data_IF_940974398088
#
_entry.id   IF_940974398088
#
_cell.length_a   1.000
_cell.length_b   1.000
_cell.length_c   1.000
_cell.angle_alpha   90.00
_cell.angle_beta   90.00
_cell.angle_gamma   90.00
#
_symmetry.space_group_name_H-M   'P 1'
#
loop_
_entity.id
_entity.type
_entity.pdbx_description
1 polymer ?
#
# COMPACT_ATOMS: atom_id res chain seq x y z
N UNK A 1 -19.20 -18.26 -30.80
CA UNK A 1 -17.98 -16.95 -30.53
C UNK A 1 -17.19 -17.07 -28.93
N UNK A 2 -17.73 -18.28 -28.36
CA UNK A 2 -17.34 -18.31 -26.72
C UNK A 2 -15.66 -19.32 -27.11
N UNK A 3 -16.48 -20.05 -28.06
CA UNK A 3 -14.68 -21.32 -28.40
C UNK A 3 -13.59 -20.43 -29.22
N UNK A 4 -13.48 -19.05 -29.83
CA UNK A 4 -12.92 -18.26 -30.40
C UNK A 4 -12.25 -17.65 -29.18
N UNK A 5 -12.72 -17.37 -28.17
CA UNK A 5 -12.38 -16.42 -26.86
C UNK A 5 -11.20 -17.70 -26.22
N UNK A 6 -11.85 -18.90 -26.15
CA UNK A 6 -11.62 -19.87 -25.19
C UNK A 6 -10.22 -20.49 -26.14
N UNK A 7 -10.18 -20.48 -27.12
CA UNK A 7 -9.11 -20.42 -27.98
C UNK A 7 -7.52 -19.14 -27.82
N UNK A 8 -8.35 -17.99 -27.77
CA UNK A 8 -7.31 -16.93 -27.91
C UNK A 8 -6.57 -16.68 -26.26
N UNK A 9 -7.35 -16.66 -25.29
CA UNK A 9 -7.03 -17.58 -24.43
C UNK A 9 -5.68 -18.38 -23.66
N UNK A 10 -5.95 -19.68 -24.54
CA UNK A 10 -5.29 -20.86 -24.22
C UNK A 10 -3.97 -20.50 -25.24
N UNK A 11 -4.08 -19.49 -25.95
CA UNK A 11 -2.98 -19.76 -27.04
C UNK A 11 -1.76 -18.35 -26.46
N UNK A 12 -1.98 -17.80 -25.64
CA UNK A 12 -1.59 -16.50 -24.79
C UNK A 12 -1.09 -17.59 -23.54
N UNK A 13 -1.74 -18.73 -22.85
CA UNK A 13 -1.08 -19.33 -22.06
C UNK A 13 -0.25 -20.68 -22.76
N UNK A 14 -0.04 -20.40 -23.76
CA UNK A 14 0.81 -21.40 -24.63
C UNK A 14 2.39 -21.81 -23.74
N UNK A 15 2.93 -22.63 -22.63
CA UNK A 15 4.28 -22.46 -22.36
C UNK A 15 4.83 -22.69 -23.65
N UNK A 16 5.52 -21.62 -23.96
CA UNK A 16 7.18 -21.95 -25.19
C UNK A 16 7.27 -22.58 -24.65
N UNK A 17 7.77 -24.12 -25.60
CA UNK A 17 9.00 -24.81 -25.30
C UNK A 17 10.38 -24.45 -25.20
N UNK A 18 11.15 -23.28 -24.52
CA UNK A 18 12.16 -22.92 -24.56
C UNK A 18 13.36 -23.84 -23.96
N UNK A 19 14.32 -24.36 -25.00
CA UNK A 19 15.20 -24.79 -24.33
C UNK A 19 16.22 -24.16 -23.73
N UNK A 20 16.52 -22.64 -23.90
CA UNK A 20 17.16 -21.70 -23.08
C UNK A 20 16.64 -21.95 -21.56
N UNK A 21 15.73 -22.47 -20.84
CA UNK A 21 15.14 -23.11 -19.86
C UNK A 21 16.00 -23.81 -19.23
N UNK A 22 16.41 -24.80 -19.34
CA UNK A 22 17.57 -26.28 -19.01
C UNK A 22 18.70 -25.52 -18.53
N UNK A 23 19.13 -25.22 -19.28
CA UNK A 23 20.68 -23.77 -19.28
C UNK A 23 20.64 -23.33 -18.04
N UNK A 24 19.89 -22.57 -17.71
CA UNK A 24 19.35 -21.35 -16.36
C UNK A 24 19.12 -22.22 -15.68
N UNK A 25 18.48 -23.51 -15.16
CA UNK A 25 18.25 -24.29 -14.03
C UNK A 25 19.15 -24.73 -13.78
N UNK A 26 20.78 -25.21 -14.64
CA UNK A 26 21.94 -26.07 -13.56
C UNK A 26 22.52 -24.75 -13.15
N UNK A 27 22.82 -23.35 -13.44
CA UNK A 27 23.24 -22.18 -13.14
C UNK A 27 22.70 -21.75 -11.59
N UNK A 28 21.25 -22.02 -11.51
CA UNK A 28 20.40 -21.07 -10.75
C UNK A 28 20.63 -22.11 -9.04
N UNK A 29 20.86 -23.48 -9.56
CA UNK A 29 21.17 -24.51 -8.67
C UNK A 29 22.61 -24.65 -7.62
N UNK A 30 23.72 -23.79 -8.66
CA UNK A 30 25.01 -23.81 -7.37
C UNK A 30 24.93 -22.67 -7.30
N UNK A 31 24.28 -21.39 -7.43
CA UNK A 31 24.49 -19.99 -6.56
C UNK A 31 23.53 -20.33 -5.96
N UNK A 32 22.09 -20.43 -5.47
CA UNK A 32 21.26 -21.21 -4.39
C UNK A 32 21.89 -21.91 -3.17
N UNK A 33 23.01 -23.09 -3.58
CA UNK A 33 23.89 -23.82 -2.82
C UNK A 33 24.73 -23.23 -2.21
N UNK A 34 25.78 -22.47 -2.92
CA UNK A 34 26.62 -21.33 -1.89
C UNK A 34 26.03 -20.19 -0.81
N UNK A 35 24.72 -19.75 -1.30
CA UNK A 35 24.20 -18.50 -0.96
C UNK A 35 23.34 -19.35 0.17
N UNK A 36 22.92 -20.30 0.26
CA UNK A 36 22.11 -21.10 1.33
C UNK A 36 23.40 -21.61 2.40
N UNK A 37 24.63 -21.96 2.45
CA UNK A 37 25.99 -22.43 2.98
C UNK A 37 26.38 -20.67 3.55
N UNK A 38 26.35 -20.39 2.78
CA UNK A 38 26.73 -18.76 3.45
C UNK A 38 25.78 -17.68 4.93
N UNK A 39 24.43 -18.23 4.51
CA UNK A 39 23.40 -17.85 5.39
C UNK A 39 23.46 -19.10 6.49
N UNK A 40 24.02 -19.74 6.73
CA UNK A 40 23.10 -21.15 7.60
C UNK A 40 23.64 -21.15 8.92
N UNK A 41 23.65 -19.61 9.58
CA UNK A 41 24.04 -19.42 10.62
C UNK A 41 23.39 -17.90 11.62
N UNK A 42 22.16 -18.16 10.89
CA UNK A 42 20.94 -16.79 12.00
C UNK A 42 19.85 -17.02 11.67
N UNK A 43 19.65 -17.76 13.23
CA UNK A 43 18.24 -17.84 13.27
C UNK A 43 17.81 -16.22 13.53
N UNK A 44 16.30 -16.59 12.97
CA UNK A 44 15.14 -15.31 13.27
C UNK A 44 15.26 -14.37 11.46
N UNK A 45 15.28 -14.55 10.10
CA UNK A 45 14.75 -14.14 8.92
C UNK A 45 13.32 -14.39 9.16
N UNK A 46 12.31 -13.25 9.93
CA UNK A 46 11.02 -13.73 9.31
C UNK A 46 11.09 -13.20 7.92
N UNK A 47 11.06 -13.54 7.12
CA UNK A 47 10.23 -13.56 5.24
C UNK A 47 8.76 -12.81 5.75
N UNK A 48 9.06 -11.71 6.69
CA UNK A 48 8.02 -10.25 6.47
C UNK A 48 8.92 -9.06 5.80
N UNK A 49 8.36 -8.82 4.67
CA UNK A 49 7.95 -7.55 3.61
C UNK A 49 9.65 -7.14 3.61
N UNK A 50 10.64 -7.57 2.82
CA UNK A 50 11.89 -6.78 2.62
C UNK A 50 10.85 -6.12 0.96
N UNK A 51 9.51 -5.93 0.39
CA UNK A 51 8.92 -4.94 -0.21
C UNK A 51 8.65 -3.77 0.12
N UNK A 52 8.17 -3.41 1.39
CA UNK A 52 7.59 -2.29 2.10
C UNK A 52 8.62 -1.32 2.30
N UNK A 53 9.09 -0.62 1.85
CA UNK A 53 9.92 0.80 2.55
C UNK A 53 8.73 1.73 3.57
N UNK A 54 9.17 2.04 4.18
CA UNK A 54 8.33 3.22 5.10
C UNK A 54 9.44 4.26 5.48
N UNK A 55 9.20 5.55 5.54
CA UNK A 55 10.39 6.27 6.37
C UNK A 55 9.14 7.05 7.07
N UNK A 56 9.39 7.44 8.16
CA UNK A 56 8.93 8.69 9.09
C UNK A 56 9.62 9.53 9.09
N UNK A 57 9.98 10.54 8.71
CA UNK A 57 11.12 11.56 9.07
C UNK A 57 10.41 13.07 9.44
N UNK A 58 10.32 13.72 10.71
CA UNK A 58 9.58 14.35 11.50
C UNK A 58 8.12 14.83 11.13
N UNK A 59 7.66 13.56 11.32
CA UNK A 59 6.02 14.12 10.99
C UNK A 59 5.60 13.89 10.20
N UNK A 60 6.46 13.28 8.92
CA UNK A 60 6.08 13.15 7.49
C UNK A 60 6.16 11.65 7.12
N UNK A 61 5.22 10.66 6.92
CA UNK A 61 5.16 9.43 6.45
C UNK A 61 5.19 9.22 5.09
N UNK A 62 6.11 8.21 4.89
CA UNK A 62 6.41 8.12 3.49
C UNK A 62 6.03 6.56 3.71
N UNK A 63 5.12 5.97 2.72
CA UNK A 63 5.05 4.26 2.70
C UNK A 63 4.81 3.94 0.90
N UNK A 64 5.65 2.85 0.98
CA UNK A 64 5.81 2.22 -0.18
C UNK A 64 5.73 1.06 -0.46
N UNK A 65 4.42 0.58 -0.88
CA UNK A 65 4.13 -1.28 -0.65
C UNK A 65 3.44 -1.49 -1.84
N UNK A 66 4.40 -2.25 -2.32
CA UNK A 66 4.51 -2.99 -3.79
C UNK A 66 3.38 -4.55 -3.63
N UNK A 67 3.52 -4.97 -2.62
CA UNK A 67 2.92 -6.04 -2.51
C UNK A 67 2.61 -6.89 -1.00
N UNK A 68 1.48 -7.21 -0.67
CA UNK A 68 1.03 -7.88 0.41
C UNK A 68 0.47 -6.72 1.59
N UNK A 69 0.36 -7.14 2.58
CA UNK A 69 -0.07 -5.34 4.15
C UNK A 69 0.73 -5.08 4.58
N UNK A 70 0.85 -3.40 4.57
CA UNK A 70 1.35 -2.53 5.11
C UNK A 70 0.76 -1.93 6.55
N UNK A 71 1.06 -1.96 7.58
CA UNK A 71 0.57 -1.29 8.59
C UNK A 71 1.46 -0.22 9.75
N UNK A 72 0.89 1.02 9.50
CA UNK A 72 1.71 2.34 9.82
C UNK A 72 1.43 2.52 10.84
N UNK A 73 1.74 2.74 11.97
CA UNK A 73 1.31 4.03 13.59
C UNK A 73 1.87 5.17 13.30
N UNK A 74 1.30 5.73 13.06
CA UNK A 74 2.14 7.62 13.25
C UNK A 74 2.16 7.85 14.70
N UNK A 75 3.14 7.68 15.62
CA UNK A 75 3.50 8.29 16.45
C UNK A 75 4.09 10.27 17.28
N UNK A 76 4.52 10.19 15.62
CA UNK A 76 4.87 12.34 16.07
C UNK A 76 3.75 12.59 17.17
N UNK A 77 4.32 13.64 17.44
CA UNK A 77 3.03 14.24 18.13
C UNK A 77 3.04 15.64 16.64
N UNK A 78 3.60 15.77 16.11
CA UNK A 78 2.62 16.58 15.02
C UNK A 78 3.11 15.98 13.75
N UNK A 79 1.72 15.60 13.23
CA UNK A 79 1.91 15.16 11.55
C UNK A 79 1.85 16.34 10.19
N UNK A 80 2.89 15.48 10.18
CA UNK A 80 2.57 17.28 8.55
C UNK A 80 2.47 16.22 7.50
N UNK A 81 2.11 15.27 7.05
CA UNK A 81 1.65 14.96 5.57
C UNK A 81 2.04 13.55 5.17
N UNK A 82 1.50 12.86 4.41
CA UNK A 82 1.79 11.94 3.90
C UNK A 82 1.81 11.35 2.41
N UNK A 83 2.55 10.60 2.04
CA UNK A 83 2.69 10.10 0.42
C UNK A 83 2.90 8.42 0.63
N UNK A 84 1.54 7.73 -0.12
CA UNK A 84 1.11 6.44 -0.19
C UNK A 84 1.42 6.43 -1.41
N UNK A 85 1.81 4.85 -1.64
CA UNK A 85 2.06 4.16 -2.72
C UNK A 85 2.02 2.70 -2.25
N UNK A 86 0.85 2.10 -2.57
CA UNK A 86 0.23 0.62 -2.84
C UNK A 86 -0.08 -0.03 -3.96
N UNK A 87 0.46 -0.69 -4.41
CA UNK A 87 0.43 -1.49 -5.99
C UNK A 87 -0.35 -3.07 -5.86
N UNK A 88 -0.06 -3.75 -5.04
CA UNK A 88 -1.22 -5.06 -4.37
C UNK A 88 -0.86 -5.27 -3.51
N UNK A 89 -2.18 -5.11 -2.77
CA UNK A 89 -2.33 -5.44 -1.34
C UNK A 89 -3.08 -4.23 -0.59
N UNK A 90 -3.04 -4.22 0.80
CA UNK A 90 -3.33 -2.64 1.67
C UNK A 90 -2.53 -2.23 2.34
N UNK A 91 -2.74 -1.15 2.76
CA UNK A 91 -2.30 0.20 3.54
C UNK A 91 -2.81 0.29 4.40
N UNK A 92 -2.84 0.19 5.93
CA UNK A 92 -3.10 0.95 7.04
C UNK A 92 -2.71 1.69 8.12
N UNK A 93 -3.37 2.95 8.29
CA UNK A 93 -2.33 3.96 8.61
C UNK A 93 -3.35 4.51 10.00
N UNK A 94 -2.59 4.21 10.82
CA UNK A 94 -3.45 4.67 12.04
C UNK A 94 -2.71 6.34 12.64
N UNK A 95 -3.62 7.11 12.51
CA UNK A 95 -3.03 8.87 12.93
C UNK A 95 -3.79 9.03 14.29
N UNK A 96 -4.22 8.21 14.93
CA UNK A 96 -5.37 8.86 16.15
C UNK A 96 -4.19 9.13 17.20
N UNK A 97 -3.24 9.02 17.45
CA UNK A 97 -2.09 9.06 18.37
C UNK A 97 -1.34 10.75 18.33
N UNK A 98 -1.69 11.05 16.96
CA UNK A 98 -0.85 12.14 16.65
C UNK A 98 -1.99 13.34 16.16
N UNK A 99 -1.61 15.03 15.90
CA UNK A 99 -2.24 16.46 15.70
C UNK A 99 -1.95 16.69 14.09
N UNK A 100 -2.51 17.79 14.02
CA UNK A 100 -2.60 18.06 12.35
C UNK A 100 -2.18 19.42 13.37
N UNK A 101 -1.55 20.54 12.38
CA UNK A 101 -1.77 21.92 12.52
C UNK A 101 -3.07 22.38 11.81
N UNK A 102 -3.52 23.41 12.39
CA UNK A 102 -4.00 24.15 12.51
C UNK A 102 -4.02 24.72 10.68
N UNK A 103 -5.51 24.83 9.53
CA UNK A 103 -5.11 24.39 8.61
C UNK A 103 -5.08 23.16 7.42
N UNK A 104 -4.72 22.96 6.74
CA UNK A 104 -5.05 21.82 5.27
C UNK A 104 -3.11 21.02 5.18
N UNK A 105 -3.44 19.80 5.98
CA UNK A 105 -2.72 19.20 6.39
C UNK A 105 -2.85 17.70 5.09
N UNK A 106 -1.87 17.72 4.20
CA UNK A 106 -2.20 16.68 2.95
C UNK A 106 -1.82 14.82 2.62
N UNK A 107 -2.71 14.49 2.61
CA UNK A 107 -2.27 12.81 2.25
C UNK A 107 -1.66 12.51 0.11
N UNK A 108 -1.00 12.60 0.05
CA UNK A 108 -0.70 12.22 -1.59
C UNK A 108 -0.68 10.72 -1.39
N UNK A 109 -2.01 9.83 -2.49
CA UNK A 109 -2.35 8.45 -1.94
C UNK A 109 -2.08 8.06 -3.96
N UNK A 110 -1.72 6.85 -4.18
CA UNK A 110 -1.41 6.20 -5.11
C UNK A 110 -1.53 4.75 -5.01
N UNK A 111 -2.35 4.65 -5.38
CA UNK A 111 -3.28 3.26 -5.19
C UNK A 111 -3.86 2.13 -6.51
N UNK A 112 -2.64 1.38 -6.81
CA UNK A 112 -3.72 0.86 -8.10
C UNK A 112 -4.21 -0.93 -8.30
N UNK A 113 -4.04 -1.45 -7.20
CA UNK A 113 -4.74 -2.62 -7.09
C UNK A 113 -4.70 -2.86 -5.57
N UNK A 114 -6.05 -2.79 -4.38
CA UNK A 114 -6.10 -3.05 -3.35
C UNK A 114 -6.68 -2.07 -2.21
N UNK A 115 -6.70 -1.52 -1.15
CA UNK A 115 -7.02 -0.93 -0.20
C UNK A 115 -6.27 0.21 0.75
N UNK A 116 -6.56 0.98 0.69
CA UNK A 116 -6.02 1.85 2.08
C UNK A 116 -7.18 2.33 2.72
N UNK A 117 -7.05 2.25 4.38
CA UNK A 117 -7.73 2.18 5.09
C UNK A 117 -7.03 3.56 6.19
N UNK A 118 -7.22 4.41 6.52
CA UNK A 118 -6.83 5.48 7.48
C UNK A 118 -8.02 5.84 8.51
N UNK A 119 -6.98 5.59 10.19
CA UNK A 119 -7.56 5.59 11.27
C UNK A 119 -7.12 7.26 11.77
N UNK A 120 -8.16 7.71 11.47
CA UNK A 120 -8.52 9.36 12.29
C UNK A 120 -8.46 9.48 13.31
N UNK A 121 -8.55 10.40 14.76
CA UNK A 121 -9.34 11.26 15.20
C UNK A 121 -10.96 11.68 15.00
N UNK A 122 -11.90 11.66 15.39
CA UNK A 122 -12.79 11.91 15.10
C UNK A 122 -13.24 13.64 14.68
N UNK A 123 -12.68 14.10 15.69
CA UNK A 123 -12.23 15.45 15.50
C UNK A 123 -12.06 16.33 14.14
N UNK A 124 -11.57 15.69 13.51
CA UNK A 124 -10.36 16.50 12.18
C UNK A 124 -11.93 16.09 11.22
N UNK A 125 -11.61 17.32 10.36
CA UNK A 125 -12.18 17.25 9.05
C UNK A 125 -11.58 16.47 7.80
N UNK A 126 -12.53 15.79 7.68
CA UNK A 126 -11.40 15.00 6.11
C UNK A 126 -12.09 15.39 4.93
N UNK A 127 -11.50 15.58 3.98
CA UNK A 127 -11.83 16.48 2.50
C UNK A 127 -11.43 14.81 1.40
N UNK A 128 -11.96 14.94 0.33
CA UNK A 128 -11.22 13.82 -0.22
C UNK A 128 -11.58 14.31 -1.66
N UNK A 129 -10.26 14.46 -1.99
CA UNK A 129 -9.88 14.92 -3.21
C UNK A 129 -9.06 14.06 -4.39
N UNK A 130 -10.00 13.07 -4.54
CA UNK A 130 -9.04 11.54 -4.89
C UNK A 130 -10.24 11.43 -6.48
N UNK A 131 -9.05 10.92 -7.22
CA UNK A 131 -9.71 9.90 -8.57
C UNK A 131 -9.77 8.95 -8.54
N UNK A 132 -10.95 8.30 -8.05
CA UNK A 132 -11.32 6.42 -8.45
C UNK A 132 -11.40 5.78 -9.61
N UNK A 133 -10.62 5.37 -10.29
CA UNK A 133 -11.48 4.50 -11.88
C UNK A 133 -12.02 3.12 -11.11
N UNK A 134 -12.18 2.10 -10.69
CA UNK A 134 -12.89 1.50 -10.65
C UNK A 134 -12.78 0.98 -8.90
N UNK A 135 -13.71 1.90 -7.87
CA UNK A 135 -13.32 1.78 -6.44
C UNK A 135 -13.67 3.31 -6.20
N UNK A 136 -13.70 3.66 -5.03
CA UNK A 136 -14.58 4.74 -3.81
C UNK A 136 -13.29 5.17 -3.09
N UNK A 137 -14.01 6.36 -2.58
CA UNK A 137 -13.83 6.81 -0.81
C UNK A 137 -14.80 6.96 0.27
N UNK A 138 -14.88 5.98 0.88
CA UNK A 138 -15.34 6.34 2.22
C UNK A 138 -15.72 6.94 3.56
N UNK A 139 -16.07 7.81 3.87
CA UNK A 139 -15.91 8.22 5.67
C UNK A 139 -16.81 7.53 6.44
N UNK A 140 -15.81 6.45 6.78
CA UNK A 140 -17.13 5.55 7.86
C UNK A 140 -17.21 5.79 9.27
N UNK A 141 -16.61 6.55 9.73
CA UNK A 141 -16.24 7.86 11.21
C UNK A 141 -17.59 7.74 11.50
N UNK A 142 -17.80 7.59 12.95
CA UNK A 142 -19.03 8.03 13.53
C UNK A 142 -19.05 9.64 13.65
N UNK A 143 -19.86 10.40 13.12
CA UNK A 143 -19.76 11.94 12.95
C UNK A 143 -20.20 12.65 13.80
N UNK A 144 -19.90 12.89 15.00
CA UNK A 144 -20.67 13.15 16.17
C UNK A 144 -20.75 15.01 16.51
N UNK A 145 -20.97 15.22 15.04
CA UNK A 145 -20.88 16.72 14.91
C UNK A 145 -19.88 17.58 15.58
N UNK A 146 -19.37 17.30 16.43
CA UNK A 146 -18.15 18.21 16.49
C UNK A 146 -16.81 17.79 16.28
N UNK A 147 -16.99 18.63 15.03
CA UNK A 147 -15.85 18.16 13.83
C UNK A 147 -14.93 19.87 14.05
N UNK A 148 -13.62 19.80 14.69
CA UNK A 148 -12.96 21.05 14.00
C UNK A 148 -13.08 21.67 12.77
N UNK A 149 -13.15 22.38 12.33
CA UNK A 149 -13.30 22.75 11.45
C UNK A 149 -11.71 24.08 11.13
N UNK A 150 -10.98 23.81 12.13
CA UNK A 150 -9.40 24.30 11.79
C UNK A 150 -8.72 23.22 11.27
N UNK A 151 -8.79 22.23 11.98
CA UNK A 151 -8.22 20.42 11.51
C UNK A 151 -8.64 20.24 10.40
N UNK A 152 -8.14 20.54 9.19
CA UNK A 152 -8.60 19.49 7.74
C UNK A 152 -7.53 18.71 7.00
N UNK A 153 -7.80 17.68 7.31
CA UNK A 153 -7.08 16.64 6.68
C UNK A 153 -7.73 15.91 5.12
N UNK A 154 -6.61 16.55 4.06
CA UNK A 154 -7.10 16.31 2.69
C UNK A 154 -6.43 15.29 2.14
N UNK A 155 -7.48 14.34 1.82
CA UNK A 155 -6.67 13.60 0.94
C UNK A 155 -7.04 13.52 -0.50
N UNK A 156 -5.59 13.21 -0.96
CA UNK A 156 -5.81 13.51 -2.61
C UNK A 156 -4.75 12.52 -3.64
N UNK A 157 -5.36 12.33 -5.00
CA UNK A 157 -4.52 11.10 -5.88
C UNK A 157 -5.24 10.35 -6.32
N UNK A 158 -5.40 9.35 -6.66
CA UNK A 158 -5.28 8.47 -7.47
C UNK A 158 -5.50 6.88 -6.93
N UNK A 159 -6.97 6.39 -7.05
CA UNK A 159 -7.34 4.71 -7.01
C UNK A 159 -7.92 4.21 -8.17
N UNK A 160 -7.09 3.28 -8.56
CA UNK A 160 -7.70 2.34 -10.02
C UNK A 160 -8.24 1.21 -9.67
N UNK A 161 -8.01 0.45 -8.95
CA UNK A 161 -8.70 -0.76 -8.62
C UNK A 161 -8.62 -1.08 -7.32
N UNK A 162 -9.70 -0.22 -6.32
CA UNK A 162 -9.80 -0.53 -5.08
C UNK A 162 -10.50 0.47 -4.53
N UNK A 163 -10.26 0.22 -2.90
CA UNK A 163 -10.89 1.69 -1.97
C UNK A 163 -10.18 1.92 -1.23
N UNK A 164 -10.72 3.57 -0.34
CA UNK A 164 -9.93 4.38 0.46
C UNK A 164 -10.79 4.01 1.42
N UNK A 165 -10.52 3.58 2.80
CA UNK A 165 -11.80 4.06 4.28
C UNK A 165 -10.96 4.64 5.03
N UNK A 166 -11.70 5.55 5.69
CA UNK A 166 -11.41 6.25 6.79
C UNK A 166 -12.31 5.85 7.78
N UNK A 167 -11.55 6.08 8.86
CA UNK A 167 -12.16 5.14 10.64
C UNK A 167 -11.82 6.12 11.86
N UNK A 168 -12.64 5.99 12.76
CA UNK A 168 -12.07 6.71 13.51
C UNK A 168 -11.65 5.06 14.97
#
# INVERSE_FOLDING_TARGET
>A
PLALIIAGVLFIFKPGRNKRAQWARQHTMEHRRQWMKMHQGRPGMNFESEQQQSESVDGFLRSENVWGAARHVVLDELFKGAMIRTSFGGTTIDLRHTHIAPGETYIDLDCSWGGVEIYVPSDWTVVFKCNAFFGGCDDKRWQNGNVNKENILVIRGTLSFGGLEVKD
#
